data_IF_833184751051
#
_entry.id   IF_833184751051
#
_cell.length_a   1.000
_cell.length_b   1.000
_cell.length_c   1.000
_cell.angle_alpha   90.00
_cell.angle_beta   90.00
_cell.angle_gamma   90.00
#
_symmetry.space_group_name_H-M   'P 1'
#
loop_
_entity.id
_entity.type
_entity.pdbx_description
1 polymer ?
#
# COMPACT_ATOMS: atom_id res chain seq x y z
N UNK A 1 -35.17 61.79 -2.54
CA UNK A 1 -35.69 59.97 -3.37
C UNK A 1 -34.52 59.38 -3.77
N UNK A 2 -33.37 59.68 -3.78
CA UNK A 2 -32.71 58.80 -3.92
C UNK A 2 -31.91 58.06 -3.08
N UNK A 3 -31.76 58.50 -2.05
CA UNK A 3 -30.91 57.88 -0.23
C UNK A 3 -31.58 57.06 -0.25
N UNK A 4 -33.07 56.34 -0.17
CA UNK A 4 -34.06 55.47 -0.13
C UNK A 4 -34.13 54.58 -0.81
N UNK A 5 -33.88 54.78 -2.07
CA UNK A 5 -33.31 53.35 -2.98
C UNK A 5 -32.07 52.69 -2.83
N UNK A 6 -31.18 53.14 -2.51
CA UNK A 6 -30.04 52.75 -2.37
C UNK A 6 -29.70 52.08 -0.74
N UNK A 7 -30.65 52.34 0.19
CA UNK A 7 -30.73 51.30 1.47
C UNK A 7 -31.54 49.93 1.40
N UNK A 8 -32.64 50.26 0.07
CA UNK A 8 -33.31 48.93 -0.14
C UNK A 8 -32.81 47.85 -0.26
N UNK A 9 -31.98 48.53 -1.66
CA UNK A 9 -30.86 47.83 -2.56
C UNK A 9 -29.59 47.02 -1.52
N UNK A 10 -29.44 47.55 -0.64
CA UNK A 10 -28.31 47.07 0.11
C UNK A 10 -29.11 46.14 1.18
N UNK A 11 -30.33 46.52 1.52
CA UNK A 11 -31.26 45.48 2.57
C UNK A 11 -31.44 44.28 1.92
N UNK A 12 -32.09 44.15 0.30
CA UNK A 12 -32.26 43.43 -0.36
C UNK A 12 -31.05 42.31 -0.43
N UNK A 13 -30.01 43.08 -0.61
CA UNK A 13 -28.85 41.81 -1.00
C UNK A 13 -27.83 41.14 0.08
N UNK A 14 -28.42 42.09 1.28
CA UNK A 14 -28.11 40.93 1.98
C UNK A 14 -28.85 39.75 2.62
N UNK A 15 -30.05 40.14 2.59
CA UNK A 15 -31.01 39.21 2.36
C UNK A 15 -30.87 38.16 1.72
N UNK A 16 -30.54 38.23 0.45
CA UNK A 16 -29.92 37.19 -0.60
C UNK A 16 -28.96 36.87 -0.21
N UNK A 17 -27.82 37.20 0.05
CA UNK A 17 -27.08 36.60 0.61
C UNK A 17 -26.91 35.61 2.07
N UNK A 18 -27.39 35.88 3.05
CA UNK A 18 -27.78 35.17 4.14
C UNK A 18 -28.63 33.98 3.47
N UNK A 19 -29.95 34.54 3.29
CA UNK A 19 -30.88 33.33 2.48
C UNK A 19 -30.03 32.19 1.68
N UNK A 20 -28.81 32.26 0.62
CA UNK A 20 -28.02 31.75 -0.06
C UNK A 20 -27.02 30.88 1.14
N UNK A 21 -26.67 31.57 2.12
CA UNK A 21 -25.48 31.11 2.74
C UNK A 21 -26.45 29.71 3.97
N UNK A 22 -27.14 30.21 4.19
CA UNK A 22 -28.50 29.06 5.23
C UNK A 22 -29.12 27.88 4.38
N UNK A 23 -29.00 28.52 3.24
CA UNK A 23 -29.64 27.21 2.13
C UNK A 23 -28.20 26.24 1.85
N UNK A 24 -26.93 26.99 1.80
CA UNK A 24 -25.63 25.92 1.39
C UNK A 24 -25.61 24.98 2.63
N UNK A 25 -25.59 25.62 3.89
CA UNK A 25 -25.53 25.12 5.13
C UNK A 25 -26.65 23.85 5.59
N UNK A 26 -27.75 24.15 5.00
CA UNK A 26 -28.86 23.17 5.49
C UNK A 26 -28.65 22.27 4.24
N UNK A 27 -28.13 22.27 3.21
CA UNK A 27 -27.67 20.80 2.28
C UNK A 27 -26.46 20.38 2.80
N UNK A 28 -25.44 20.56 3.22
CA UNK A 28 -24.36 20.60 3.81
C UNK A 28 -24.08 19.66 5.08
N UNK A 29 -25.11 20.29 6.03
CA UNK A 29 -25.40 18.90 7.10
C UNK A 29 -25.79 17.66 7.11
N UNK A 30 -26.86 17.38 5.94
CA UNK A 30 -27.17 15.87 6.01
C UNK A 30 -26.15 15.01 5.36
N UNK A 31 -25.41 15.82 4.58
CA UNK A 31 -24.56 15.22 3.58
C UNK A 31 -22.99 14.65 4.61
N UNK A 32 -22.98 15.63 5.80
CA UNK A 32 -21.41 15.56 6.78
C UNK A 32 -22.19 14.38 7.80
N UNK A 33 -23.40 14.67 8.34
CA UNK A 33 -24.22 13.33 8.65
C UNK A 33 -23.80 11.93 8.31
N UNK A 34 -24.56 11.78 6.60
CA UNK A 34 -23.97 10.36 5.97
C UNK A 34 -22.72 10.11 5.84
N UNK A 35 -21.69 10.84 6.02
CA UNK A 35 -20.02 10.77 5.64
C UNK A 35 -19.49 10.68 7.44
N UNK A 36 -19.96 10.87 8.47
CA UNK A 36 -19.75 10.66 9.65
C UNK A 36 -20.41 9.09 10.15
N UNK A 37 -21.46 8.95 9.16
CA UNK A 37 -21.97 7.55 9.78
C UNK A 37 -20.85 6.26 8.96
N UNK A 38 -21.00 6.60 7.68
CA UNK A 38 -20.14 5.63 7.36
C UNK A 38 -18.62 5.69 7.59
N UNK A 39 -17.72 6.84 8.31
CA UNK A 39 -17.07 6.77 9.21
C UNK A 39 -16.91 5.30 9.98
N UNK A 40 -18.45 5.43 10.85
CA UNK A 40 -18.26 4.84 11.89
C UNK A 40 -18.62 3.33 11.81
N UNK A 41 -19.10 3.01 10.47
CA UNK A 41 -19.66 1.86 10.06
C UNK A 41 -18.33 1.20 9.30
N UNK A 42 -17.11 2.05 8.67
CA UNK A 42 -15.66 1.36 8.03
C UNK A 42 -14.41 1.11 9.73
N UNK A 43 -15.02 2.15 10.96
CA UNK A 43 -14.23 1.73 12.07
C UNK A 43 -14.83 0.47 12.59
N UNK A 44 -15.95 0.36 12.64
CA UNK A 44 -16.01 -0.32 13.18
C UNK A 44 -16.12 -1.95 12.23
N UNK A 45 -15.79 -2.25 11.24
CA UNK A 45 -15.27 -2.69 10.26
C UNK A 45 -14.09 -3.43 10.63
N UNK A 46 -13.18 -2.53 10.56
CA UNK A 46 -11.88 -2.65 10.70
C UNK A 46 -11.14 -2.10 12.17
N UNK A 47 -12.27 -3.02 12.87
CA UNK A 47 -11.71 -2.49 14.44
C UNK A 47 -11.30 -1.63 15.22
N UNK A 48 -11.30 -0.29 14.41
CA UNK A 48 -10.50 1.36 14.94
C UNK A 48 -10.93 1.60 16.55
N UNK A 49 -10.12 1.90 16.96
CA UNK A 49 -10.34 2.69 18.38
C UNK A 49 -9.24 3.45 18.36
N UNK A 50 -9.68 4.57 18.21
CA UNK A 50 -8.90 6.47 18.95
C UNK A 50 -8.94 6.29 20.24
N UNK A 51 -7.57 7.00 20.89
CA UNK A 51 -7.16 7.33 22.37
C UNK A 51 -8.22 8.36 23.05
N UNK A 52 -8.77 9.45 21.83
CA UNK A 52 -8.92 10.68 22.00
C UNK A 52 -10.07 11.05 21.47
N UNK A 53 -11.02 11.79 21.41
CA UNK A 53 -12.07 12.49 20.76
C UNK A 53 -11.36 13.65 19.51
N UNK A 54 -9.97 13.91 19.57
CA UNK A 54 -9.19 15.18 19.21
C UNK A 54 -8.66 14.12 17.77
N UNK A 55 -8.03 13.16 18.51
CA UNK A 55 -7.77 11.57 17.28
C UNK A 55 -8.73 11.76 16.24
N UNK A 56 -9.60 11.10 17.00
CA UNK A 56 -10.79 10.47 16.31
C UNK A 56 -11.38 11.73 15.25
N UNK A 57 -11.22 12.89 15.31
CA UNK A 57 -11.90 13.84 14.32
C UNK A 57 -10.88 13.96 13.32
N UNK A 58 -9.39 14.06 13.56
CA UNK A 58 -8.60 14.37 13.08
C UNK A 58 -8.19 13.50 11.80
N UNK A 59 -8.79 11.51 12.45
CA UNK A 59 -8.91 10.60 11.67
C UNK A 59 -10.18 10.75 10.63
N UNK A 60 -11.29 11.07 11.23
CA UNK A 60 -12.14 11.45 10.36
C UNK A 60 -12.02 12.31 9.09
N UNK A 61 -11.53 13.51 9.39
CA UNK A 61 -10.73 14.42 8.29
C UNK A 61 -10.11 13.61 7.44
N UNK A 62 -9.32 12.66 7.35
CA UNK A 62 -8.16 12.42 7.12
C UNK A 62 -9.54 10.65 5.83
N UNK A 63 -10.27 9.73 6.65
CA UNK A 63 -11.25 9.54 6.07
C UNK A 63 -12.21 9.67 5.55
N UNK A 64 -12.62 11.43 5.20
CA UNK A 64 -13.49 11.74 4.53
C UNK A 64 -12.58 12.21 3.03
N UNK A 65 -11.58 13.03 3.40
CA UNK A 65 -10.89 13.51 2.27
C UNK A 65 -10.30 12.06 1.14
N UNK A 66 -9.92 10.77 2.11
CA UNK A 66 -9.90 9.54 1.42
C UNK A 66 -10.93 8.68 0.63
N UNK A 67 -12.21 9.49 1.14
CA UNK A 67 -13.63 8.66 0.93
C UNK A 67 -13.82 9.61 -0.43
N UNK A 68 -13.57 10.75 -0.34
CA UNK A 68 -13.65 11.39 -1.17
C UNK A 68 -13.34 11.22 -2.83
N UNK A 69 -11.81 11.00 -2.76
CA UNK A 69 -11.01 10.49 -3.58
C UNK A 69 -11.40 9.44 -4.02
N UNK A 70 -11.59 8.31 -3.71
CA UNK A 70 -12.45 6.73 -3.80
C UNK A 70 -13.34 6.91 -4.18
N UNK A 71 -14.85 7.74 -4.29
CA UNK A 71 -15.78 8.23 -4.58
C UNK A 71 -15.64 8.57 -6.01
N UNK A 72 -14.72 9.75 -6.38
CA UNK A 72 -14.53 10.38 -7.18
C UNK A 72 -14.15 9.50 -8.46
N UNK A 73 -13.03 8.56 -8.48
CA UNK A 73 -12.12 7.97 -8.99
C UNK A 73 -13.22 6.69 -9.55
N UNK A 74 -14.12 6.32 -8.93
CA UNK A 74 -14.79 4.93 -9.17
C UNK A 74 -16.17 5.72 -10.00
N UNK A 75 -16.22 7.12 -9.58
CA UNK A 75 -17.44 7.71 -10.17
C UNK A 75 -16.72 8.08 -11.77
N UNK A 76 -15.49 8.19 -12.08
CA UNK A 76 -14.91 8.46 -12.93
C UNK A 76 -15.37 7.16 -13.81
N UNK A 77 -14.67 6.12 -13.64
CA UNK A 77 -14.64 4.57 -14.11
C UNK A 77 -13.99 4.66 -15.56
N UNK A 78 -13.06 5.74 -15.44
CA UNK A 78 -12.09 5.39 -16.87
C UNK A 78 -10.93 4.42 -16.51
N UNK A 79 -10.55 3.74 -15.41
CA UNK A 79 -9.63 3.04 -15.12
C UNK A 79 -10.25 1.46 -14.96
N UNK A 80 -9.41 0.91 -15.17
CA UNK A 80 -9.82 -0.88 -15.43
C UNK A 80 -9.71 -1.58 -13.59
N UNK A 81 -9.72 -0.60 -12.81
CA UNK A 81 -9.14 -1.01 -11.04
C UNK A 81 -10.26 0.03 -10.20
N UNK A 82 -10.78 -0.60 -9.26
CA UNK A 82 -11.08 0.15 -8.11
C UNK A 82 -10.39 0.55 -6.91
N UNK A 83 -10.94 1.41 -6.45
CA UNK A 83 -10.28 2.24 -5.16
C UNK A 83 -11.34 1.91 -4.06
N UNK A 84 -10.61 1.53 -2.73
CA UNK A 84 -12.19 1.13 -1.56
C UNK A 84 -11.39 1.99 -0.26
N UNK A 85 -12.47 2.39 0.42
CA UNK A 85 -12.51 2.71 1.74
C UNK A 85 -11.95 1.79 2.65
N UNK A 86 -10.76 0.87 2.33
CA UNK A 86 -10.06 -0.39 2.79
C UNK A 86 -9.31 0.71 4.30
N UNK A 87 -8.53 -0.97 4.92
CA UNK A 87 -7.70 0.11 6.46
C UNK A 87 -7.53 0.49 6.63
N UNK A 88 -6.36 1.41 5.27
CA UNK A 88 -5.80 2.58 4.97
C UNK A 88 -6.65 4.04 4.97
N UNK A 89 -7.84 3.56 5.07
CA UNK A 89 -8.43 5.00 4.88
C UNK A 89 -8.60 6.20 5.76
N UNK A 90 -7.81 5.65 7.04
CA UNK A 90 -7.87 6.77 7.91
C UNK A 90 -6.35 7.59 7.99
N UNK A 91 -5.67 7.20 7.30
CA UNK A 91 -3.72 7.21 6.95
C UNK A 91 -3.50 8.45 5.55
N UNK A 92 -3.09 9.33 5.92
CA UNK A 92 -2.80 10.48 5.09
C UNK A 92 -2.04 9.53 3.90
N UNK A 93 -1.30 10.20 2.73
CA UNK A 93 -0.12 9.24 2.08
C UNK A 93 0.96 8.94 2.79
N UNK A 94 1.43 10.07 3.13
CA UNK A 94 2.69 10.47 3.90
C UNK A 94 2.88 9.48 5.18
N UNK A 95 1.86 9.34 5.93
CA UNK A 95 1.76 8.26 7.22
C UNK A 95 1.53 6.77 6.63
N UNK A 96 0.80 6.81 5.29
CA UNK A 96 0.77 5.54 5.11
C UNK A 96 2.20 5.26 4.33
N UNK A 97 3.02 5.69 3.55
CA UNK A 97 4.28 5.42 2.52
C UNK A 97 5.27 5.50 4.01
N UNK A 98 5.43 5.93 5.15
CA UNK A 98 6.39 6.35 6.31
C UNK A 98 6.36 4.88 7.25
N UNK A 99 4.85 4.13 7.69
CA UNK A 99 4.58 3.07 8.04
C UNK A 99 4.56 1.88 6.97
N UNK A 100 4.31 1.87 5.94
CA UNK A 100 4.14 0.49 5.19
C UNK A 100 5.07 0.44 3.86
N UNK A 101 5.57 1.45 3.48
CA UNK A 101 6.69 1.37 2.11
C UNK A 101 8.10 1.14 2.99
N UNK A 102 8.88 0.17 3.05
CA UNK A 102 10.04 -0.25 3.45
C UNK A 102 10.52 -1.50 3.22
N UNK A 103 11.52 -2.24 3.05
CA UNK A 103 11.82 -3.25 2.58
C UNK A 103 12.04 -4.12 4.16
N UNK A 104 10.86 -4.41 4.91
CA UNK A 104 11.13 -4.94 6.21
C UNK A 104 11.30 -6.29 6.01
N UNK A 105 13.05 -6.47 6.78
CA UNK A 105 13.03 -7.87 7.04
C UNK A 105 13.35 -8.00 8.72
N UNK A 106 12.96 -8.92 9.33
CA UNK A 106 13.71 -9.35 10.65
C UNK A 106 14.81 -10.19 10.27
N UNK A 107 16.16 -9.68 10.42
CA UNK A 107 16.92 -10.56 10.17
C UNK A 107 17.86 -10.54 11.23
N UNK A 108 18.61 -11.89 11.89
CA UNK A 108 19.77 -12.24 12.79
C UNK A 108 20.86 -11.19 12.30
N UNK A 109 21.55 -9.96 12.70
CA UNK A 109 22.44 -9.75 12.54
C UNK A 109 23.23 -10.88 12.49
N UNK A 110 24.08 -11.24 11.88
CA UNK A 110 25.33 -12.39 12.05
C UNK A 110 26.49 -11.05 12.27
N UNK A 111 26.55 -10.85 13.97
CA UNK A 111 27.44 -9.68 14.16
C UNK A 111 29.08 -10.41 14.20
N UNK A 112 29.06 -11.64 13.93
CA UNK A 112 30.35 -12.12 13.67
C UNK A 112 30.91 -13.15 12.20
N UNK A 113 30.98 -12.53 11.44
CA UNK A 113 31.31 -12.65 9.57
C UNK A 113 31.52 -11.78 8.92
N UNK A 114 32.38 -12.57 7.61
CA UNK A 114 32.66 -11.20 6.95
C UNK A 114 32.19 -10.80 5.97
N UNK A 115 30.25 -11.45 6.24
CA UNK A 115 29.62 -11.08 5.42
C UNK A 115 28.78 -9.63 5.89
N UNK A 116 28.88 -8.33 5.79
CA UNK A 116 27.79 -6.95 6.43
C UNK A 116 26.69 -7.23 5.20
N UNK A 117 25.60 -7.93 5.27
CA UNK A 117 24.44 -7.72 4.62
C UNK A 117 23.66 -7.07 5.88
N UNK A 118 23.50 -5.13 5.53
CA UNK A 118 23.28 -4.55 6.47
C UNK A 118 21.75 -4.62 6.39
N UNK A 119 20.63 -5.44 6.29
CA UNK A 119 19.39 -5.23 6.43
C UNK A 119 19.37 -4.62 8.07
N UNK A 120 17.77 -3.72 8.19
CA UNK A 120 18.11 -2.73 9.32
C UNK A 120 16.48 -2.52 10.02
N UNK A 121 16.60 -3.87 9.89
CA UNK A 121 14.97 -4.55 11.06
C UNK A 121 13.88 -3.87 10.13
N UNK A 122 13.27 -3.29 10.63
CA UNK A 122 12.07 -2.53 10.72
C UNK A 122 12.40 -0.92 9.66
N UNK A 123 13.98 -0.65 9.71
CA UNK A 123 14.37 0.56 9.15
C UNK A 123 14.23 0.34 7.43
N UNK A 124 14.42 -0.86 6.61
CA UNK A 124 14.83 -1.26 5.80
C UNK A 124 15.71 -2.34 5.23
N UNK A 125 15.65 -3.10 4.24
CA UNK A 125 16.78 -4.54 3.85
C UNK A 125 16.22 -4.19 2.51
N UNK A 126 16.97 -5.52 2.11
CA UNK A 126 17.11 -6.39 0.77
C UNK A 126 16.82 -7.78 0.62
N UNK A 127 16.61 -8.03 -0.81
CA UNK A 127 15.95 -9.45 -0.37
C UNK A 127 16.70 -10.49 -0.26
N UNK A 128 18.06 -9.78 -1.18
CA UNK A 128 19.13 -10.48 -1.55
C UNK A 128 20.29 -10.87 -0.21
N UNK A 129 19.81 -10.11 0.51
CA UNK A 129 21.16 -9.60 2.10
C UNK A 129 19.70 -10.97 2.99
N UNK A 130 18.44 -10.74 2.46
CA UNK A 130 18.02 -12.35 3.51
C UNK A 130 18.03 -13.41 2.85
N UNK A 131 18.30 -13.58 1.62
CA UNK A 131 18.65 -15.05 1.13
C UNK A 131 20.49 -15.10 1.24
N UNK A 132 21.10 -14.22 1.38
CA UNK A 132 22.52 -14.55 1.84
C UNK A 132 22.78 -14.52 3.34
N UNK A 133 21.56 -14.91 4.36
CA UNK A 133 21.65 -15.27 5.40
C UNK A 133 21.11 -16.29 5.69
N UNK A 134 19.97 -16.82 4.86
CA UNK A 134 20.15 -18.56 4.95
C UNK A 134 21.05 -19.05 4.32
N UNK A 135 21.85 -18.49 3.51
CA UNK A 135 23.27 -19.65 3.13
C UNK A 135 23.81 -19.76 4.31
N UNK A 136 24.37 -18.34 4.84
CA UNK A 136 25.10 -18.37 5.86
C UNK A 136 24.66 -19.06 7.07
N UNK A 137 23.86 -18.69 7.34
CA UNK A 137 22.39 -19.31 8.92
C UNK A 137 22.79 -20.90 8.14
N UNK A 138 22.85 -21.87 7.16
CA UNK A 138 22.88 -22.79 6.84
C UNK A 138 21.12 -23.60 7.15
N UNK A 139 20.26 -22.38 7.31
CA UNK A 139 18.58 -23.00 7.04
C UNK A 139 18.21 -21.39 7.37
N UNK A 140 16.72 -21.89 7.57
CA UNK A 140 15.71 -21.03 8.30
C UNK A 140 14.83 -21.48 9.14
N UNK A 141 14.55 -21.33 10.24
CA UNK A 141 13.13 -21.73 11.08
C UNK A 141 12.04 -21.48 10.25
N UNK A 142 11.29 -21.69 11.50
CA UNK A 142 9.51 -21.39 10.99
C UNK A 142 8.95 -20.30 12.04
N UNK A 143 7.86 -19.93 11.00
CA UNK A 143 7.01 -18.72 12.30
C UNK A 143 7.02 -19.26 13.45
N UNK A 144 5.91 -20.68 13.20
CA UNK A 144 5.85 -20.95 14.58
C UNK A 144 7.01 -21.27 15.72
N UNK A 145 7.60 -21.54 15.58
CA UNK A 145 8.66 -21.45 16.33
C UNK A 145 9.77 -19.59 16.33
N UNK A 146 9.66 -19.23 15.91
CA UNK A 146 10.32 -17.69 15.98
C UNK A 146 9.11 -16.69 15.17
N UNK A 147 7.64 -16.47 15.72
CA UNK A 147 6.83 -15.71 15.50
C UNK A 147 7.29 -14.14 15.33
N UNK A 148 6.60 -13.92 14.58
CA UNK A 148 6.61 -12.23 14.47
C UNK A 148 6.36 -11.00 15.00
N UNK A 149 6.76 -10.22 15.52
CA UNK A 149 6.94 -9.21 16.68
C UNK A 149 6.20 -8.00 16.66
N UNK A 150 6.41 -7.74 15.06
CA UNK A 150 6.27 -6.13 14.47
C UNK A 150 7.15 -5.07 15.19
N UNK A 151 8.33 -5.53 15.79
CA UNK A 151 9.01 -4.82 16.31
C UNK A 151 10.42 -5.47 16.00
N UNK A 152 11.95 -4.28 15.92
CA UNK A 152 13.00 -4.65 16.00
C UNK A 152 13.70 -5.18 17.55
N UNK A 153 13.88 -7.05 17.89
CA UNK A 153 14.61 -7.07 18.82
C UNK A 153 16.03 -8.00 18.70
N UNK A 154 16.44 -8.54 20.00
CA UNK A 154 17.43 -8.93 20.15
C UNK A 154 16.91 -10.59 19.44
N UNK A 155 18.51 -11.22 18.73
CA UNK A 155 18.17 -12.05 18.05
C UNK A 155 18.44 -13.33 19.40
N UNK A 156 17.28 -14.59 18.99
CA UNK A 156 17.52 -15.82 19.79
C UNK A 156 18.32 -16.85 18.70
N UNK A 157 19.50 -17.37 19.13
CA UNK A 157 20.19 -18.43 18.09
C UNK A 157 19.57 -19.03 18.77
N UNK A 158 19.16 -19.98 19.94
CA UNK A 158 18.72 -21.14 20.02
C UNK A 158 16.99 -21.47 19.03
N UNK A 159 16.62 -20.46 18.77
CA UNK A 159 15.39 -20.10 17.80
C UNK A 159 15.54 -20.19 16.45
N UNK A 160 16.62 -19.20 15.90
CA UNK A 160 17.01 -19.31 14.77
C UNK A 160 17.23 -20.84 14.54
N UNK A 161 18.51 -21.35 15.06
CA UNK A 161 19.14 -22.49 14.66
C UNK A 161 18.16 -23.42 14.62
N UNK A 162 17.13 -23.76 14.97
CA UNK A 162 16.04 -24.56 14.42
C UNK A 162 15.90 -24.60 13.04
N UNK A 163 16.24 -25.07 12.09
CA UNK A 163 15.95 -25.31 10.69
C UNK A 163 15.16 -25.95 10.34
N UNK A 164 14.65 -25.00 9.01
CA UNK A 164 13.10 -26.08 9.00
C UNK A 164 12.87 -26.38 7.64
N UNK A 165 14.23 -25.21 6.38
CA UNK A 165 14.17 -25.25 5.22
C UNK A 165 15.78 -24.76 4.73
N UNK A 166 16.31 -24.45 3.80
CA UNK A 166 17.91 -24.56 3.83
C UNK A 166 17.72 -24.20 1.84
N UNK A 167 18.64 -23.25 1.30
CA UNK A 167 18.25 -22.74 -0.12
C UNK A 167 20.31 -23.10 -0.22
N UNK A 168 20.50 -23.52 -1.69
CA UNK A 168 22.03 -23.19 -1.97
C UNK A 168 22.31 -21.96 -2.29
N UNK A 169 21.35 -20.71 -2.78
CA UNK A 169 21.82 -19.96 -3.81
C UNK A 169 20.52 -18.51 -3.57
N UNK A 170 20.87 -18.20 -5.02
CA UNK A 170 20.07 -17.47 -5.46
C UNK A 170 20.59 -16.82 -6.44
N UNK A 171 19.13 -16.05 -7.40
CA UNK A 171 19.74 -15.70 -8.54
C UNK A 171 19.05 -13.90 -8.84
N UNK A 172 19.42 -13.40 -9.30
CA UNK A 172 18.90 -12.22 -10.02
C UNK A 172 18.11 -12.57 -11.50
N UNK A 173 16.70 -11.83 -11.69
CA UNK A 173 16.04 -11.95 -13.18
C UNK A 173 17.20 -10.30 -13.33
N UNK A 174 17.21 -10.72 -14.94
CA UNK A 174 17.98 -9.26 -15.93
C UNK A 174 16.87 -8.37 -15.41
N UNK A 175 17.61 -6.94 -14.86
CA UNK A 175 17.14 -6.02 -14.80
C UNK A 175 16.58 -5.74 -16.17
N UNK A 176 15.20 -4.54 -15.77
CA UNK A 176 14.24 -4.19 -16.91
C UNK A 176 13.92 -4.58 -17.70
N UNK A 177 13.74 -6.50 -17.37
CA UNK A 177 13.09 -7.42 -18.46
C UNK A 177 11.72 -8.19 -18.16
N UNK A 178 10.57 -7.33 -18.35
CA UNK A 178 9.21 -8.43 -18.09
C UNK A 178 9.36 -9.69 -18.67
N UNK A 179 10.26 -9.78 -19.69
CA UNK A 179 10.16 -11.52 -20.36
C UNK A 179 10.96 -12.48 -20.03
N UNK A 180 12.14 -11.79 -19.20
CA UNK A 180 13.18 -12.48 -18.10
C UNK A 180 12.18 -12.52 -16.92
N UNK A 181 11.40 -11.90 -16.32
CA UNK A 181 10.78 -12.25 -15.14
C UNK A 181 9.44 -13.08 -14.96
N UNK A 182 8.81 -12.89 -16.40
CA UNK A 182 7.62 -14.04 -17.11
C UNK A 182 8.00 -15.32 -16.79
N UNK A 183 9.58 -15.57 -17.33
CA UNK A 183 10.11 -16.53 -17.38
C UNK A 183 10.51 -17.09 -16.04
N UNK A 184 10.31 -16.21 -15.42
CA UNK A 184 11.13 -16.67 -13.56
C UNK A 184 9.97 -16.86 -12.87
N UNK A 185 8.83 -16.02 -12.98
CA UNK A 185 7.50 -16.22 -12.23
C UNK A 185 6.58 -17.52 -13.18
N UNK A 186 7.00 -18.18 -14.10
CA UNK A 186 6.50 -18.96 -14.40
C UNK A 186 7.01 -20.63 -13.89
N UNK A 187 8.80 -20.37 -13.32
CA UNK A 187 8.99 -21.70 -12.66
C UNK A 187 8.85 -21.77 -10.59
N UNK A 188 8.30 -20.69 -10.58
CA UNK A 188 8.35 -20.37 -9.14
C UNK A 188 8.08 -18.96 -8.30
N UNK A 189 7.89 -18.96 -7.10
CA UNK A 189 7.09 -17.68 -7.15
C UNK A 189 8.89 -16.37 -6.84
N UNK A 190 8.90 -15.01 -6.96
CA UNK A 190 9.58 -14.31 -7.55
C UNK A 190 9.57 -12.81 -6.49
N UNK A 191 10.66 -12.88 -5.79
CA UNK A 191 10.62 -11.53 -4.99
C UNK A 191 10.59 -10.43 -5.56
N UNK A 192 10.28 -9.39 -5.85
CA UNK A 192 10.27 -8.42 -6.24
C UNK A 192 10.09 -6.98 -5.75
N UNK A 193 10.89 -5.19 -6.28
CA UNK A 193 10.79 -4.33 -5.74
C UNK A 193 9.74 -3.56 -6.67
N UNK A 194 8.80 -2.79 -5.88
CA UNK A 194 8.16 -1.89 -6.69
C UNK A 194 7.83 -0.16 -5.92
N UNK A 195 7.49 0.73 -6.79
CA UNK A 195 7.14 1.68 -6.07
C UNK A 195 5.53 1.48 -5.69
N UNK A 196 5.25 1.74 -4.26
CA UNK A 196 4.18 1.35 -3.67
C UNK A 196 3.59 2.92 -3.16
N UNK A 197 4.48 4.36 -3.58
CA UNK A 197 3.68 5.20 -3.06
C UNK A 197 2.49 6.14 -2.77
N UNK A 198 2.17 6.10 -4.38
CA UNK A 198 1.25 6.21 -4.77
C UNK A 198 -0.23 6.21 -3.89
N UNK A 199 -0.97 7.15 -3.37
CA UNK A 199 -2.63 7.03 -2.67
C UNK A 199 -3.47 6.30 -3.38
N UNK A 200 -3.79 6.16 -5.03
CA UNK A 200 -4.35 4.92 -5.67
C UNK A 200 -3.93 3.43 -4.95
N UNK A 201 -2.67 3.25 -4.91
CA UNK A 201 -1.70 2.16 -4.49
C UNK A 201 -2.05 1.97 -2.83
N UNK A 202 -2.51 2.79 -2.12
CA UNK A 202 -2.70 2.81 -1.06
C UNK A 202 -4.42 2.45 -0.55
N UNK A 203 -5.23 3.02 -1.65
CA UNK A 203 -6.14 2.36 -1.46
C UNK A 203 -6.97 1.33 -2.61
N UNK A 204 -6.03 0.76 -3.02
CA UNK A 204 -6.28 -0.12 -4.19
C UNK A 204 -7.10 -1.11 -3.28
N UNK A 205 -8.66 -1.54 -4.30
CA UNK A 205 -9.34 -2.61 -3.63
C UNK A 205 -9.33 -3.64 -4.72
N UNK A 206 -9.74 -3.61 -6.13
CA UNK A 206 -9.56 -4.59 -6.61
C UNK A 206 -9.46 -4.35 -8.11
N UNK A 207 -8.97 -5.39 -9.22
CA UNK A 207 -9.00 -4.91 -10.43
C UNK A 207 -7.19 -4.79 -11.18
N UNK A 208 -7.43 -4.46 -12.34
CA UNK A 208 -5.93 -4.69 -12.98
C UNK A 208 -5.46 -3.41 -12.85
N UNK A 209 -4.63 -3.15 -11.73
CA UNK A 209 -4.24 -2.12 -11.50
C UNK A 209 -2.80 -1.28 -12.61
N UNK A 210 -3.57 0.17 -13.28
CA UNK A 210 -2.90 0.66 -14.33
C UNK A 210 -2.18 2.54 -13.50
N UNK A 211 -2.73 2.64 -12.18
CA UNK A 211 -2.33 3.91 -11.74
C UNK A 211 -0.60 4.43 -12.11
N UNK A 212 -0.70 5.59 -12.15
CA UNK A 212 0.81 6.13 -11.44
C UNK A 212 1.11 6.23 -10.75
N UNK A 213 2.43 5.63 -10.67
CA UNK A 213 4.10 4.89 -9.80
C UNK A 213 4.65 5.34 -10.78
N UNK A 214 6.28 5.51 -9.88
CA UNK A 214 7.31 6.10 -10.11
C UNK A 214 8.32 4.54 -10.32
N UNK A 215 9.96 4.76 -10.40
CA UNK A 215 10.58 3.91 -10.47
C UNK A 215 11.54 4.01 -9.15
N UNK A 216 10.72 4.85 -8.38
CA UNK A 216 11.65 5.21 -6.83
C UNK A 216 10.88 3.68 -5.90
N UNK A 217 11.78 2.93 -5.95
CA UNK A 217 11.29 1.62 -4.83
C UNK A 217 11.53 1.45 -3.72
N UNK A 218 10.21 1.43 -2.86
CA UNK A 218 10.24 1.48 -1.93
C UNK A 218 9.45 0.48 -0.89
N UNK A 219 8.99 -0.57 -1.41
CA UNK A 219 8.37 -1.71 -1.36
C UNK A 219 8.85 -3.14 -2.09
N UNK A 220 9.03 -4.24 -0.83
CA UNK A 220 9.39 -5.48 -1.33
C UNK A 220 7.72 -6.64 -1.42
N UNK A 221 7.81 -7.14 -2.40
CA UNK A 221 6.89 -8.00 -2.81
C UNK A 221 7.10 -9.20 -3.18
N UNK A 222 6.05 -10.35 -3.59
CA UNK A 222 6.17 -11.70 -4.15
C UNK A 222 5.31 -11.46 -5.47
N UNK A 223 5.76 -11.91 -6.38
CA UNK A 223 5.10 -11.74 -7.98
C UNK A 223 4.75 -13.50 -7.69
N UNK A 224 3.94 -14.37 -8.05
CA UNK A 224 3.39 -15.04 -7.46
C UNK A 224 3.05 -16.02 -8.86
N UNK A 225 2.45 -15.18 -9.98
CA UNK A 225 2.02 -15.56 -11.24
C UNK A 225 1.73 -14.27 -12.40
N UNK A 226 1.12 -14.95 -12.77
CA UNK A 226 0.76 -13.77 -14.14
C UNK A 226 -0.30 -14.16 -14.56
N UNK A 227 -1.48 -13.43 -15.38
CA UNK A 227 -2.67 -13.81 -16.31
C UNK A 227 -2.71 -12.97 -17.42
N UNK A 228 -4.00 -13.21 -17.74
CA UNK A 228 -4.72 -12.53 -18.96
C UNK A 228 -6.55 -12.27 -18.32
N UNK A 229 -7.06 -10.90 -18.68
CA UNK A 229 -8.39 -10.86 -17.77
C UNK A 229 -8.85 -9.46 -18.92
N UNK A 230 -10.03 -9.68 -19.86
CA UNK A 230 -10.31 -8.52 -20.93
C UNK A 230 -9.71 -8.29 -22.10
N UNK A 231 -8.95 -8.94 -22.20
CA UNK A 231 -7.72 -8.63 -22.75
C UNK A 231 -6.34 -7.75 -22.74
N UNK A 232 -6.50 -7.86 -20.84
CA UNK A 232 -5.27 -7.33 -20.21
C UNK A 232 -4.42 -7.72 -19.84
N UNK A 233 -3.24 -7.78 -20.05
CA UNK A 233 -2.31 -9.02 -19.06
C UNK A 233 -1.87 -8.50 -17.60
N UNK A 234 -1.95 -9.42 -16.74
CA UNK A 234 -1.32 -8.52 -15.35
C UNK A 234 -0.44 -9.79 -14.73
N UNK A 235 0.51 -9.09 -13.71
CA UNK A 235 1.18 -9.96 -12.67
C UNK A 235 0.27 -10.16 -11.70
N UNK A 236 0.50 -11.27 -11.24
CA UNK A 236 -0.52 -11.39 -9.56
C UNK A 236 0.69 -11.10 -8.56
N UNK A 237 0.76 -10.37 -8.03
CA UNK A 237 1.36 -9.65 -6.74
C UNK A 237 0.49 -9.84 -5.07
N UNK A 238 1.47 -10.76 -4.54
CA UNK A 238 1.19 -10.81 -2.62
C UNK A 238 1.94 -9.99 -2.01
N UNK A 239 1.04 -9.24 -1.52
CA UNK A 239 1.45 -8.16 -0.85
C UNK A 239 1.76 -8.56 0.97
N UNK A 240 1.94 -8.05 1.71
CA UNK A 240 2.23 -8.04 3.18
C UNK A 240 1.61 -7.36 4.36
N UNK A 241 0.02 -6.49 3.49
CA UNK A 241 -0.08 -5.99 4.43
C UNK A 241 -1.67 -6.24 5.24
N UNK A 242 -1.97 -7.86 4.78
CA UNK A 242 -2.90 -8.50 5.05
C UNK A 242 -4.12 -8.01 4.16
N UNK A 243 -5.34 -9.57 4.40
CA UNK A 243 -6.03 -9.61 3.83
C UNK A 243 -7.77 -8.83 3.40
N UNK A 244 -7.19 -7.76 4.09
CA UNK A 244 -8.58 -6.71 4.23
C UNK A 244 -8.02 -5.53 3.14
N UNK A 245 -6.52 -5.74 2.57
CA UNK A 245 -6.33 -4.83 1.68
C UNK A 245 -6.07 -5.61 0.39
N UNK A 246 -6.70 -4.78 -1.08
CA UNK A 246 -6.46 -5.52 -2.17
C UNK A 246 -7.59 -6.24 -2.50
N UNK A 247 -7.13 -7.13 -3.40
CA UNK A 247 -7.72 -8.63 -3.49
C UNK A 247 -7.05 -10.00 -2.44
N UNK A 248 -7.72 -9.91 -1.16
CA UNK A 248 -7.53 -10.25 -0.12
C UNK A 248 -6.06 -10.37 0.00
N UNK A 249 -5.55 -9.24 -0.09
CA UNK A 249 -4.14 -9.60 0.09
C UNK A 249 -2.85 -8.98 -0.63
N UNK A 250 -4.19 -9.29 -2.29
CA UNK A 250 -2.96 -9.75 -3.66
C UNK A 250 -3.72 -8.21 -4.19
N UNK A 251 -2.72 -7.70 -5.10
CA UNK A 251 -3.16 -7.04 -6.58
C UNK A 251 -2.44 -7.46 -7.84
N UNK A 252 -3.42 -7.24 -8.45
CA UNK A 252 -2.98 -7.73 -9.97
C UNK A 252 -2.62 -6.23 -10.71
N UNK A 253 -1.40 -6.08 -11.06
CA UNK A 253 -0.58 -5.16 -11.77
C UNK A 253 -0.30 -5.39 -13.41
N UNK A 254 -0.63 -3.89 -14.12
CA UNK A 254 -0.40 -4.29 -15.43
C UNK A 254 1.08 -5.23 -16.10
N UNK A 255 1.00 -5.48 -17.15
CA UNK A 255 2.32 -6.19 -17.51
C UNK A 255 1.90 -5.92 -19.17
N UNK A 256 3.37 -6.03 -19.63
CA UNK A 256 3.51 -6.30 -20.93
C UNK A 256 3.02 -4.47 -21.77
N UNK A 257 4.11 -3.68 -20.96
CA UNK A 257 3.66 -2.36 -21.01
C UNK A 257 4.82 -1.86 -21.75
N UNK A 258 5.16 -0.87 -22.71
CA UNK A 258 6.17 -0.22 -22.82
C UNK A 258 7.43 0.34 -22.17
N UNK A 259 7.48 0.26 -21.69
CA UNK A 259 8.60 0.86 -20.00
C UNK A 259 8.70 -0.68 -19.59
N UNK A 260 10.31 -0.88 -19.88
CA UNK A 260 11.37 -1.79 -19.65
C UNK A 260 11.59 -2.29 -18.13
N UNK A 261 11.16 -1.47 -17.13
CA UNK A 261 11.08 -1.45 -16.15
C UNK A 261 9.43 -1.53 -15.64
N UNK A 262 8.78 -2.21 -16.21
CA UNK A 262 7.58 -2.63 -16.19
C UNK A 262 6.83 -1.07 -14.82
N UNK A 263 5.32 -1.72 -15.03
CA UNK A 263 4.47 -0.83 -13.85
C UNK A 263 5.13 -0.78 -12.43
N UNK A 264 5.62 0.43 -11.68
CA UNK A 264 5.63 0.59 -10.71
C UNK A 264 7.22 -0.54 -10.57
N UNK A 265 7.77 0.02 -11.51
CA UNK A 265 9.91 -0.21 -11.62
C UNK A 265 9.62 -2.02 -11.44
N UNK A 266 8.10 -2.95 -11.32
CA UNK A 266 8.37 -3.97 -10.97
C UNK A 266 9.26 -4.81 -11.50
N UNK A 267 9.79 -4.63 -12.95
CA UNK A 267 11.39 -5.44 -13.40
C UNK A 267 12.49 -5.38 -13.33
N UNK A 268 12.57 -4.26 -12.16
CA UNK A 268 13.98 -3.36 -11.77
C UNK A 268 14.80 -4.08 -10.64
N UNK A 269 14.21 -4.86 -9.94
CA UNK A 269 14.85 -5.89 -8.88
C UNK A 269 14.07 -6.47 -8.55
N UNK A 270 14.80 -7.46 -9.16
CA UNK A 270 13.72 -8.96 -9.34
C UNK A 270 14.80 -10.55 -8.75
N UNK A 271 14.45 -11.43 -7.40
CA UNK A 271 15.09 -12.11 -7.36
C UNK A 271 14.49 -13.57 -6.65
N UNK A 272 15.53 -14.57 -6.74
CA UNK A 272 14.63 -15.77 -6.13
C UNK A 272 15.65 -16.69 -5.87
N UNK A 273 15.30 -17.33 -4.25
CA UNK A 273 16.53 -18.53 -3.46
C UNK A 273 16.80 -19.76 -4.90
N UNK A 274 17.60 -20.58 -4.99
CA UNK A 274 17.78 -21.28 -5.72
C UNK A 274 18.07 -22.67 -4.76
N UNK A 275 17.37 -24.05 -4.88
CA UNK A 275 17.35 -25.10 -3.91
C UNK A 275 18.09 -26.25 -4.12
#
# INVERSE_FOLDING_TARGET
MAVLNNRLFFLASIFILGALASQAMARSAPHEAAMRLRHEHWMARYGRVYGSANEKEARYQIFKDNAALVDSFNVAGDKPYKLGTNQFADLTNEEFRATRNRFKGHMCSAQQGPFRGEDQGCSGGLMDDAFKFIIANKGLTTEANYPYSAADGSCSASKEGNHAATIKGYEDVPTNSESALLKAVASQPISVAIDAGDSSFQLYESGIFTGECGTELDHGVTAVGYGESGGMKYWLIKNSWGAQWGEEGYIRMQRDIPAKEGICGIAMQASYPTA
#
